data_IF_111572982150
#
_entry.id   IF_111572982150
#
_cell.length_a   1.000
_cell.length_b   1.000
_cell.length_c   1.000
_cell.angle_alpha   90.00
_cell.angle_beta   90.00
_cell.angle_gamma   90.00
#
_symmetry.space_group_name_H-M   'P 1'
#
loop_
_entity.id
_entity.type
_entity.pdbx_description
1 polymer ?
#
# COMPACT_ATOMS: atom_id res chain seq x y z
N UNK A 1 -21.12 9.61 -12.24
CA UNK A 1 -20.39 9.39 -11.39
C UNK A 1 -20.68 8.60 -10.73
N UNK A 2 -19.94 7.60 -9.70
CA UNK A 2 -20.56 6.81 -8.98
C UNK A 2 -19.51 6.49 -7.81
N UNK A 3 -20.20 6.06 -6.85
CA UNK A 3 -19.32 5.60 -5.28
C UNK A 3 -19.43 4.29 -4.79
N UNK A 4 -18.77 3.41 -4.81
CA UNK A 4 -18.70 2.26 -4.49
C UNK A 4 -18.36 2.31 -2.76
N UNK A 5 -19.17 1.40 -2.23
CA UNK A 5 -18.41 1.17 -0.73
C UNK A 5 -18.57 -0.60 -0.36
N UNK A 6 -17.64 -1.13 -0.08
CA UNK A 6 -17.68 -2.64 0.26
C UNK A 6 -16.70 -2.47 1.50
N UNK A 7 -17.66 -3.37 2.53
CA UNK A 7 -17.23 -3.72 3.95
C UNK A 7 -16.96 -5.57 3.37
N UNK A 8 -15.91 -5.64 4.12
CA UNK A 8 -15.11 -7.23 4.20
C UNK A 8 -14.70 -7.67 5.16
N UNK A 9 -14.86 -8.83 6.05
CA UNK A 9 -14.05 -8.87 7.24
C UNK A 9 -13.48 -10.36 6.86
N UNK A 10 -12.35 -10.94 6.53
CA UNK A 10 -11.66 -12.17 6.18
C UNK A 10 -10.56 -12.19 7.28
N UNK A 11 -11.40 -13.89 7.97
CA UNK A 11 -9.88 -14.37 9.16
C UNK A 11 -9.87 -15.64 8.78
N UNK A 12 -8.78 -16.08 9.43
CA UNK A 12 -7.97 -17.40 9.16
C UNK A 12 -7.96 -18.19 10.75
N UNK A 13 -8.45 -19.16 10.40
CA UNK A 13 -8.26 -20.45 11.84
C UNK A 13 -7.03 -21.34 11.55
N UNK A 14 -6.47 -21.03 12.85
CA UNK A 14 -5.18 -21.87 12.57
C UNK A 14 -5.22 -22.61 14.21
N UNK A 15 -4.32 -24.19 14.05
CA UNK A 15 -4.74 -24.98 15.58
C UNK A 15 -5.80 -24.00 16.76
N UNK A 16 -6.47 -23.54 16.11
CA UNK A 16 -8.23 -22.91 17.14
C UNK A 16 -7.57 -21.45 17.41
N UNK A 17 -6.73 -20.97 17.13
CA UNK A 17 -6.37 -19.74 16.76
C UNK A 17 -6.83 -18.93 15.90
N UNK A 18 -7.76 -18.20 16.19
CA UNK A 18 -8.85 -16.91 14.68
C UNK A 18 -7.63 -15.79 14.48
N UNK A 19 -6.99 -15.58 13.60
CA UNK A 19 -6.26 -14.02 13.14
C UNK A 19 -6.60 -13.67 11.99
N UNK A 20 -6.86 -12.29 11.94
CA UNK A 20 -7.22 -11.47 9.88
C UNK A 20 -6.31 -11.99 9.09
N UNK A 21 -7.32 -12.00 7.89
CA UNK A 21 -6.28 -12.92 6.95
C UNK A 21 -5.52 -11.69 6.63
N UNK A 22 -4.21 -12.49 6.07
CA UNK A 22 -3.26 -10.93 5.03
C UNK A 22 -3.65 -10.37 4.62
N UNK A 23 -4.95 -10.90 3.32
CA UNK A 23 -5.47 -9.65 2.71
C UNK A 23 -6.79 -8.88 2.86
N UNK A 24 -6.91 -9.22 4.65
CA UNK A 24 -7.93 -8.41 4.95
C UNK A 24 -8.09 -6.78 4.80
N UNK A 25 -9.09 -6.08 4.20
CA UNK A 25 -9.42 -5.15 4.23
C UNK A 25 -10.41 -4.74 4.02
N UNK A 26 -10.89 -4.34 5.19
CA UNK A 26 -12.48 -4.40 6.05
C UNK A 26 -13.38 -2.95 5.64
N UNK A 27 -12.95 -2.44 4.77
CA UNK A 27 -13.78 -1.62 4.38
C UNK A 27 -12.88 -0.54 2.93
N UNK A 28 -13.73 -0.44 1.93
CA UNK A 28 -12.98 -0.51 0.63
C UNK A 28 -14.31 0.81 0.03
N UNK A 29 -13.38 2.47 -0.24
CA UNK A 29 -14.52 3.24 -0.83
C UNK A 29 -13.91 3.54 -1.70
N UNK A 30 -14.74 3.82 -3.19
CA UNK A 30 -14.32 4.22 -4.32
C UNK A 30 -15.98 5.26 -5.21
N UNK A 31 -14.38 6.39 -5.61
CA UNK A 31 -15.56 7.75 -5.72
C UNK A 31 -14.68 8.11 -6.65
N UNK A 32 -15.46 8.17 -8.07
CA UNK A 32 -15.40 8.41 -9.66
C UNK A 32 -16.34 9.70 -9.85
N UNK A 33 -15.88 10.50 -10.11
CA UNK A 33 -17.11 11.91 -11.06
C UNK A 33 -15.88 12.30 -12.30
N UNK A 34 -16.72 12.78 -13.10
CA UNK A 34 -16.71 12.99 -14.12
C UNK A 34 -17.34 14.42 -14.35
N UNK A 35 -16.87 15.36 -14.82
CA UNK A 35 -17.34 17.09 -15.33
C UNK A 35 -16.95 17.43 -16.43
N UNK A 36 -17.94 17.24 -17.19
CA UNK A 36 -17.58 17.50 -18.84
C UNK A 36 -17.95 19.40 -18.49
N UNK A 37 -16.93 20.08 -18.39
CA UNK A 37 -16.74 21.73 -18.27
C UNK A 37 -17.56 22.29 -19.36
N UNK A 38 -17.37 21.64 -20.65
CA UNK A 38 -17.37 22.36 -22.22
C UNK A 38 -17.74 21.25 -23.13
N UNK A 39 -17.74 21.60 -24.46
CA UNK A 39 -17.56 20.55 -25.57
C UNK A 39 -16.31 20.03 -25.92
N UNK A 40 -15.30 20.90 -25.23
CA UNK A 40 -13.93 20.76 -25.89
C UNK A 40 -13.12 19.92 -24.90
N UNK A 41 -13.71 19.94 -23.21
CA UNK A 41 -12.42 19.74 -22.04
C UNK A 41 -13.64 18.84 -21.24
N UNK A 42 -13.00 18.33 -20.18
CA UNK A 42 -13.68 17.79 -19.15
C UNK A 42 -12.17 17.10 -18.21
N UNK A 43 -12.81 17.36 -16.94
CA UNK A 43 -12.81 16.85 -15.41
C UNK A 43 -12.70 15.57 -14.48
N UNK A 44 -11.73 14.60 -14.76
CA UNK A 44 -12.43 13.42 -14.07
C UNK A 44 -11.47 13.45 -12.75
N UNK A 45 -12.00 12.90 -11.75
CA UNK A 45 -11.46 12.73 -10.37
C UNK A 45 -11.99 11.15 -9.66
N UNK A 46 -10.86 10.56 -9.25
CA UNK A 46 -11.14 9.29 -8.78
C UNK A 46 -10.55 9.45 -7.20
N UNK A 47 -10.80 9.13 -5.86
CA UNK A 47 -10.68 9.02 -4.91
C UNK A 47 -11.11 7.61 -4.54
N UNK A 48 -10.26 6.83 -3.99
CA UNK A 48 -9.93 5.69 -3.32
C UNK A 48 -9.75 5.73 -1.83
N UNK A 49 -10.40 5.02 -1.11
CA UNK A 49 -9.96 4.46 0.60
C UNK A 49 -10.07 3.65 0.61
N UNK A 50 -9.10 2.62 1.48
CA UNK A 50 -9.43 1.24 1.77
C UNK A 50 -8.62 1.62 3.54
N UNK A 51 -9.31 0.42 4.33
CA UNK A 51 -8.44 0.17 5.76
C UNK A 51 -7.22 -0.88 5.29
N UNK A 52 -6.30 -0.47 4.98
CA UNK A 52 -5.21 -1.37 4.80
C UNK A 52 -4.87 -3.34 5.18
N UNK A 53 -3.82 -3.56 4.60
CA UNK A 53 -3.51 -4.45 5.21
C UNK A 53 -3.33 -5.05 6.60
N UNK A 54 -3.37 -5.62 7.58
CA UNK A 54 -2.41 -6.42 8.94
C UNK A 54 -1.44 -6.83 8.62
N UNK A 55 -0.70 -6.77 9.63
CA UNK A 55 0.73 -7.49 9.33
C UNK A 55 1.08 -7.82 10.90
N UNK A 56 2.34 -8.85 11.02
CA UNK A 56 2.86 -8.81 12.34
C UNK A 56 3.89 -7.63 12.46
N UNK A 57 3.75 -7.17 14.04
CA UNK A 57 4.82 -6.39 14.18
C UNK A 57 5.80 -7.44 15.50
N UNK A 58 7.35 -7.30 15.10
CA UNK A 58 7.86 -8.04 16.02
C UNK A 58 7.73 -7.37 17.03
N UNK A 59 7.95 -7.96 18.28
CA UNK A 59 7.91 -8.10 19.65
C UNK A 59 9.26 -7.50 20.70
N UNK A 60 10.24 -8.10 19.98
CA UNK A 60 11.08 -8.30 20.31
C UNK A 60 12.61 -9.61 19.24
N UNK A 61 13.14 -9.78 20.82
CA UNK A 61 14.71 -10.15 19.76
C UNK A 61 14.97 -11.69 20.53
N UNK A 62 15.28 -12.93 19.84
CA UNK A 62 15.57 -13.77 20.02
C UNK A 62 16.97 -14.27 20.10
N UNK A 63 17.71 -14.97 20.42
CA UNK A 63 19.50 -15.86 20.26
C UNK A 63 19.09 -16.60 19.13
N UNK A 64 19.64 -16.40 17.91
CA UNK A 64 19.50 -17.67 17.40
C UNK A 64 20.44 -18.53 17.95
N UNK A 65 19.69 -19.76 17.83
CA UNK A 65 19.57 -21.19 18.49
C UNK A 65 20.21 -22.30 16.99
N UNK A 66 20.99 -23.22 16.98
CA UNK A 66 21.21 -24.08 15.59
C UNK A 66 21.45 -25.62 16.74
N UNK A 67 20.86 -26.30 16.93
CA UNK A 67 21.24 -27.54 17.41
C UNK A 67 21.49 -27.67 18.79
N UNK A 68 20.84 -26.34 19.42
CA UNK A 68 20.76 -26.41 21.47
C UNK A 68 22.23 -25.73 21.11
N UNK A 69 22.35 -25.17 20.72
CA UNK A 69 23.74 -24.00 20.60
C UNK A 69 23.62 -22.41 20.23
N UNK A 70 24.05 -21.92 20.75
CA UNK A 70 23.91 -20.51 20.42
C UNK A 70 24.94 -20.28 19.00
N UNK A 71 24.14 -19.85 17.87
CA UNK A 71 24.81 -19.07 16.61
C UNK A 71 25.64 -17.83 16.57
N UNK A 72 26.89 -18.13 16.69
CA UNK A 72 28.04 -16.62 16.81
C UNK A 72 28.42 -16.17 15.60
N UNK A 73 28.91 -14.75 15.32
CA UNK A 73 29.60 -14.76 14.34
C UNK A 73 30.47 -15.44 13.89
N UNK A 74 30.74 -15.66 13.58
CA UNK A 74 32.77 -16.09 13.43
C UNK A 74 33.70 -15.41 13.33
N UNK A 75 33.63 -13.88 12.39
CA UNK A 75 34.57 -12.44 12.76
C UNK A 75 34.51 -12.02 14.00
N UNK A 76 33.26 -11.65 14.61
CA UNK A 76 32.79 -11.17 15.91
C UNK A 76 32.98 -11.46 16.88
N UNK A 77 32.78 -13.01 16.60
CA UNK A 77 32.58 -13.99 18.18
C UNK A 77 31.32 -13.96 18.78
N UNK A 78 30.46 -12.71 18.46
CA UNK A 78 29.04 -12.00 19.15
C UNK A 78 28.02 -13.47 18.70
N UNK A 79 26.95 -13.36 19.30
CA UNK A 79 25.95 -13.86 19.39
C UNK A 79 24.83 -13.28 18.44
N UNK A 80 24.34 -14.54 17.55
CA UNK A 80 23.37 -14.22 16.33
C UNK A 80 21.86 -13.35 17.32
N UNK A 81 20.97 -12.85 16.48
CA UNK A 81 19.70 -12.64 17.03
C UNK A 81 18.61 -12.67 15.55
N UNK A 82 17.51 -13.12 16.17
CA UNK A 82 16.52 -12.85 15.20
C UNK A 82 15.70 -12.06 15.54
N UNK A 83 14.37 -11.14 14.73
CA UNK A 83 13.36 -10.77 15.44
C UNK A 83 12.55 -12.05 15.66
N UNK A 84 11.72 -11.68 16.78
CA UNK A 84 10.51 -12.39 17.74
C UNK A 84 9.50 -12.00 17.33
N UNK A 85 8.74 -12.69 16.21
CA UNK A 85 6.99 -12.16 15.79
C UNK A 85 6.16 -12.73 16.50
N UNK A 86 6.49 -12.89 18.16
CA UNK A 86 5.63 -13.80 19.26
C UNK A 86 5.22 -15.04 18.85
N UNK A 87 3.58 -15.18 19.41
CA UNK A 87 2.65 -16.05 19.16
C UNK A 87 1.82 -16.24 18.39
N UNK A 88 1.19 -17.12 17.72
CA UNK A 88 0.00 -17.06 17.08
C UNK A 88 -0.74 -15.72 16.90
N UNK A 89 -0.99 -15.38 18.33
CA UNK A 89 -2.13 -14.34 18.71
C UNK A 89 -0.99 -12.73 18.14
N UNK A 90 0.03 -13.17 18.37
CA UNK A 90 0.68 -11.50 17.43
C UNK A 90 0.48 -11.38 16.29
N UNK A 91 -0.20 -12.58 15.58
CA UNK A 91 0.11 -13.13 13.96
C UNK A 91 -1.20 -11.75 13.54
N UNK A 92 -0.60 -10.98 12.16
CA UNK A 92 -1.58 -9.99 11.59
C UNK A 92 -2.28 -8.71 12.49
N UNK A 93 -1.86 -8.91 14.18
CA UNK A 93 -2.29 -8.06 14.96
C UNK A 93 -2.69 -7.09 14.89
N UNK A 94 -1.46 -5.94 14.06
CA UNK A 94 -1.57 -4.87 13.84
C UNK A 94 -1.74 -4.70 12.41
N UNK A 95 -2.21 -2.80 11.93
CA UNK A 95 -2.88 -3.02 10.44
C UNK A 95 -2.04 -1.76 10.13
N UNK A 96 -1.85 -1.80 8.98
CA UNK A 96 -1.17 -0.34 8.46
C UNK A 96 -2.23 0.45 8.25
N UNK A 97 -1.75 2.10 8.54
CA UNK A 97 -1.94 2.87 8.27
C UNK A 97 -3.54 2.95 7.03
N UNK A 98 -4.35 3.51 6.98
CA UNK A 98 -5.63 3.62 5.84
C UNK A 98 -4.87 4.29 4.56
N UNK A 99 -5.05 3.72 3.73
CA UNK A 99 -4.43 3.69 2.29
C UNK A 99 -5.71 4.52 2.07
N UNK A 100 -5.19 5.76 1.35
CA UNK A 100 -6.08 6.83 0.45
C UNK A 100 -5.37 7.66 -0.54
N UNK A 101 -6.28 7.88 -1.66
CA UNK A 101 -5.37 8.69 -2.70
C UNK A 101 -6.32 9.08 -3.52
N UNK A 102 -6.55 10.48 -4.12
CA UNK A 102 -6.78 11.06 -5.04
C UNK A 102 -5.89 11.66 -6.32
N UNK A 103 -6.78 11.30 -7.12
CA UNK A 103 -6.21 11.15 -9.20
C UNK A 103 -7.08 12.04 -9.16
N UNK A 104 -6.65 12.97 -10.69
CA UNK A 104 -7.29 13.53 -11.57
C UNK A 104 -6.41 13.39 -12.66
N UNK A 105 -7.81 13.46 -14.03
CA UNK A 105 -7.70 13.61 -15.20
C UNK A 105 -8.43 15.05 -15.49
N UNK A 106 -7.81 15.13 -16.94
CA UNK A 106 -7.80 16.15 -17.23
C UNK A 106 -7.95 16.01 -18.83
N UNK A 107 -8.88 16.66 -19.88
CA UNK A 107 -9.11 15.75 -20.50
C UNK A 107 -9.20 16.96 -21.71
N UNK A 108 -8.78 17.21 -22.86
CA UNK A 108 -9.27 18.06 -24.08
C UNK A 108 -9.27 17.07 -25.52
N UNK A 109 -10.85 18.00 -26.06
CA UNK A 109 -10.95 17.25 -27.09
C UNK A 109 -10.70 18.18 -28.32
N UNK A 110 -10.13 17.45 -29.51
CA UNK A 110 -10.04 18.84 -30.66
C UNK A 110 -10.50 17.53 -32.19
N UNK A 111 -11.10 18.16 -32.92
CA UNK A 111 -11.54 17.73 -34.11
C UNK A 111 -10.66 18.23 -35.89
N UNK A 112 -9.54 17.67 -36.15
CA UNK A 112 -8.84 18.13 -37.30
C UNK A 112 -8.16 16.66 -37.88
N UNK A 113 -7.84 17.00 -39.23
CA UNK A 113 -7.16 16.06 -39.60
C UNK A 113 -8.27 14.90 -40.32
N UNK A 114 -9.58 15.11 -40.15
CA UNK A 114 -10.72 13.97 -40.29
C UNK A 114 -10.33 12.98 -39.00
N UNK A 115 -9.66 13.26 -37.83
CA UNK A 115 -9.70 12.44 -36.31
C UNK A 115 -10.26 13.52 -35.14
N UNK A 116 -10.80 12.78 -34.35
CA UNK A 116 -10.93 12.71 -33.27
C UNK A 116 -9.70 12.72 -32.16
N UNK A 117 -9.39 13.52 -31.81
CA UNK A 117 -8.34 13.79 -30.90
C UNK A 117 -8.60 13.95 -28.92
N UNK A 118 -8.10 13.00 -28.58
CA UNK A 118 -8.03 13.51 -27.19
C UNK A 118 -6.64 13.74 -26.62
N UNK A 119 -6.20 14.94 -25.74
CA UNK A 119 -5.21 14.72 -25.36
C UNK A 119 -5.47 14.60 -23.87
N UNK A 120 -4.75 13.93 -23.00
CA UNK A 120 -4.65 13.95 -21.08
C UNK A 120 -3.76 13.96 -20.42
N UNK A 121 -4.00 14.76 -19.48
CA UNK A 121 -3.28 14.72 -18.02
C UNK A 121 -3.64 14.03 -17.35
N UNK A 122 -3.06 13.19 -16.61
CA UNK A 122 -3.00 12.55 -15.17
C UNK A 122 -2.44 12.67 -14.33
N UNK A 123 -2.91 13.19 -13.06
CA UNK A 123 -1.82 13.70 -11.76
C UNK A 123 -2.16 12.53 -10.90
N UNK A 124 -1.54 11.30 -10.82
CA UNK A 124 -1.75 10.10 -9.46
C UNK A 124 -1.24 10.75 -8.81
N UNK A 125 -2.48 11.01 -7.56
CA UNK A 125 -1.78 11.15 -5.59
C UNK A 125 -1.71 12.71 -5.36
N UNK A 126 -2.43 13.07 -6.23
CA UNK A 126 -2.52 14.65 -6.40
C UNK A 126 -1.77 15.44 -4.62
N UNK A 127 -2.25 14.87 -3.67
CA UNK A 127 -1.91 15.22 -2.33
C UNK A 127 -0.75 14.51 -2.18
N UNK A 128 -0.11 14.48 -2.40
CA UNK A 128 1.44 13.46 -2.56
C UNK A 128 1.54 12.91 -1.22
N UNK A 129 -0.02 11.61 -0.54
CA UNK A 129 0.39 11.10 0.21
C UNK A 129 1.11 9.85 0.38
N UNK A 130 2.22 9.71 1.22
CA UNK A 130 2.49 8.71 1.24
C UNK A 130 2.33 7.71 1.86
N UNK A 131 1.79 6.76 1.05
CA UNK A 131 0.52 5.58 1.43
C UNK A 131 2.17 4.20 1.81
N UNK A 132 1.52 3.68 2.57
CA UNK A 132 2.22 2.25 3.49
C UNK A 132 2.28 1.18 2.06
N UNK A 133 3.23 0.65 1.75
CA UNK A 133 3.52 -0.41 1.07
C UNK A 133 3.78 -1.31 1.82
N UNK A 134 5.43 -0.98 2.35
CA UNK A 134 5.44 -2.36 3.28
C UNK A 134 6.41 -1.67 4.52
N UNK A 135 6.62 -2.63 6.02
CA UNK A 135 7.40 -2.20 6.71
C UNK A 135 8.14 -3.19 6.92
N UNK A 136 9.87 -2.92 7.07
CA UNK A 136 10.31 -4.06 6.99
C UNK A 136 11.46 -3.87 8.04
N UNK A 137 11.45 -4.76 8.99
CA UNK A 137 11.91 -4.75 10.12
C UNK A 137 13.62 -5.27 10.30
N UNK A 138 14.64 -4.65 10.87
CA UNK A 138 16.07 -5.11 11.40
C UNK A 138 16.56 -5.02 12.38
N UNK A 139 17.11 -5.28 12.55
CA UNK A 139 18.50 -5.20 13.59
C UNK A 139 19.51 -4.09 13.64
N UNK A 140 19.93 -3.35 14.34
CA UNK A 140 20.73 -2.66 13.84
C UNK A 140 22.10 -3.38 15.07
N UNK A 141 23.37 -2.60 14.84
CA UNK A 141 24.54 -3.59 15.44
C UNK A 141 24.26 -3.05 17.02
N UNK A 142 23.13 -2.31 18.07
CA UNK A 142 22.93 -2.35 19.12
C UNK A 142 21.64 -3.02 19.88
N UNK A 143 21.71 -3.90 18.90
CA UNK A 143 20.36 -5.15 19.15
C UNK A 143 19.07 -4.25 19.21
N UNK A 144 18.69 -2.81 18.51
CA UNK A 144 17.43 -1.90 18.74
C UNK A 144 16.72 -2.67 17.28
N UNK A 145 15.53 -3.24 17.70
CA UNK A 145 14.43 -2.97 16.41
C UNK A 145 14.39 -1.75 15.92
N UNK A 146 14.92 -1.65 13.89
CA UNK A 146 14.50 -0.64 13.18
C UNK A 146 13.60 -1.00 12.44
N UNK A 147 12.77 0.02 12.05
CA UNK A 147 11.61 0.31 10.77
C UNK A 147 11.96 0.88 9.97
N UNK A 148 12.10 0.26 8.71
CA UNK A 148 12.13 1.20 7.67
C UNK A 148 10.82 0.87 6.92
N UNK A 149 10.03 2.15 6.61
CA UNK A 149 8.48 1.97 5.40
C UNK A 149 8.98 2.48 4.27
N UNK A 150 8.76 1.55 3.33
CA UNK A 150 8.44 1.60 1.90
C UNK A 150 6.99 2.86 1.70
N UNK A 151 7.31 3.25 0.74
CA UNK A 151 5.99 4.38 0.51
C UNK A 151 5.80 3.66 -0.90
N UNK A 152 4.21 3.37 -1.37
CA UNK A 152 3.78 3.75 -2.87
C UNK A 152 4.18 4.97 -3.60
N UNK A 153 3.78 4.97 -4.57
CA UNK A 153 3.96 6.18 -5.80
C UNK A 153 3.71 7.76 -5.36
N UNK A 154 4.72 8.51 -4.95
CA UNK A 154 4.33 9.84 -4.90
C UNK A 154 3.46 10.52 -5.78
N UNK A 155 3.39 12.10 -5.84
CA UNK A 155 2.67 12.52 -6.89
C UNK A 155 3.03 11.88 -8.54
N UNK A 156 2.43 11.60 -9.27
CA UNK A 156 3.15 11.44 -10.89
C UNK A 156 1.89 11.94 -11.61
N UNK A 157 2.77 12.97 -12.64
CA UNK A 157 1.71 13.45 -13.33
C UNK A 157 2.33 12.44 -14.83
N UNK A 158 1.12 12.52 -15.65
CA UNK A 158 1.39 11.45 -17.05
C UNK A 158 0.62 12.16 -17.95
N UNK A 159 0.73 11.78 -19.29
CA UNK A 159 0.24 12.61 -20.27
C UNK A 159 0.36 11.38 -21.56
N UNK A 160 -1.18 12.05 -22.00
CA UNK A 160 -0.84 10.95 -23.24
C UNK A 160 -1.74 11.57 -24.33
N UNK A 161 -1.61 10.60 -25.71
CA UNK A 161 -2.50 11.40 -26.73
C UNK A 161 -3.31 9.68 -27.92
N UNK A 162 -4.74 10.07 -27.69
CA UNK A 162 -5.40 9.07 -28.68
C UNK A 162 -5.83 9.91 -29.75
N UNK A 163 -5.98 9.10 -30.99
CA UNK A 163 -6.51 9.73 -32.12
C UNK A 163 -7.54 8.58 -32.38
N UNK A 164 -8.43 9.17 -32.89
CA UNK A 164 -9.23 8.44 -33.96
C UNK A 164 -10.00 8.61 -35.08
N UNK A 165 -9.88 7.86 -35.95
CA UNK A 165 -10.28 7.61 -37.55
C UNK A 165 -11.34 7.29 -38.14
#
# INVERSE_FOLDING_TARGET
GWINYSYSKATRERYGSESPFRFDQTHNVNIVLNYRVNSWFEIGARWNYASNFPFTEPVGITPRVLNDTLVVNPLTNQVLFNLDYGTDENRLSSRKPAYHRLDLRFSAFAKFWNADWTFYLDVINVYNRNNVLNYDYNLNNNLQITQKTTGMFPILPTFGINARF
#
